data_IF_338902500069
#
_entry.id   IF_338902500069
#
_cell.length_a   1.000
_cell.length_b   1.000
_cell.length_c   1.000
_cell.angle_alpha   90.00
_cell.angle_beta   90.00
_cell.angle_gamma   90.00
#
_symmetry.space_group_name_H-M   'P 1'
#
loop_
_entity.id
_entity.type
_entity.pdbx_description
1 polymer ?
#
# COMPACT_ATOMS: atom_id res chain seq x y z
N UNK A 1 -15.27 -12.28 -12.01
CA UNK A 1 -15.43 -13.26 -10.78
C UNK A 1 -15.08 -12.92 -9.78
N UNK A 2 -13.13 -13.37 -9.92
CA UNK A 2 -12.13 -13.46 -8.66
C UNK A 2 -12.56 -12.79 -7.67
N UNK A 3 -12.37 -11.21 -8.61
CA UNK A 3 -12.05 -9.71 -7.91
C UNK A 3 -13.00 -9.64 -7.16
N UNK A 4 -14.64 -9.71 -8.24
CA UNK A 4 -15.80 -9.79 -6.64
C UNK A 4 -16.06 -10.41 -5.64
N UNK A 5 -15.60 -11.59 -5.55
CA UNK A 5 -15.59 -12.14 -4.60
C UNK A 5 -14.19 -11.98 -3.72
N UNK A 6 -13.09 -11.77 -3.80
CA UNK A 6 -12.14 -11.08 -2.75
C UNK A 6 -12.47 -10.00 -2.32
N UNK A 7 -13.31 -9.24 -3.00
CA UNK A 7 -13.90 -7.86 -2.60
C UNK A 7 -15.00 -8.21 -1.33
N UNK A 8 -15.92 -8.57 -1.95
CA UNK A 8 -16.75 -9.61 -0.91
C UNK A 8 -16.56 -10.16 0.49
N UNK A 9 -15.30 -10.22 0.49
CA UNK A 9 -14.74 -11.41 1.35
C UNK A 9 -13.88 -9.91 2.29
N UNK A 10 -14.03 -9.28 1.90
CA UNK A 10 -13.32 -8.02 2.15
C UNK A 10 -11.48 -7.68 2.27
N UNK A 11 -11.09 -8.46 1.28
CA UNK A 11 -10.27 -8.44 0.82
C UNK A 11 -10.11 -6.27 0.18
N UNK A 12 -8.57 -5.67 0.57
CA UNK A 12 -8.70 -4.46 -0.53
C UNK A 12 -8.06 -4.60 -1.43
N UNK A 13 -8.06 -4.18 -2.78
CA UNK A 13 -8.14 -4.54 -4.17
C UNK A 13 -7.70 -3.34 -4.90
N UNK A 14 -6.47 -3.53 -5.36
CA UNK A 14 -5.81 -2.50 -5.45
C UNK A 14 -5.73 -2.42 -7.21
N UNK A 15 -6.41 -2.15 -8.48
CA UNK A 15 -6.22 -2.23 -9.89
C UNK A 15 -5.44 -1.61 -10.76
N UNK A 16 -4.32 -1.77 -11.25
CA UNK A 16 -3.83 -1.46 -12.45
C UNK A 16 -3.70 -1.90 -14.10
N UNK A 17 -4.93 -1.26 -14.63
CA UNK A 17 -5.01 -1.70 -15.46
C UNK A 17 -4.57 -0.49 -16.74
N UNK A 18 -4.39 -1.09 -17.80
CA UNK A 18 -3.87 -0.96 -19.72
C UNK A 18 -5.03 -0.88 -20.34
N UNK A 19 -5.01 0.00 -21.27
CA UNK A 19 -5.74 -0.31 -22.43
C UNK A 19 -5.11 -0.23 -23.54
N UNK A 20 -5.00 -0.81 -24.83
CA UNK A 20 -4.17 -1.31 -25.75
C UNK A 20 -4.05 -0.33 -26.82
N UNK A 21 -5.44 0.24 -26.71
CA UNK A 21 -5.68 1.35 -27.94
C UNK A 21 -6.81 2.52 -28.18
N UNK A 22 -6.29 3.75 -28.45
CA UNK A 22 -6.97 4.82 -28.63
C UNK A 22 -8.25 4.88 -28.85
N UNK A 23 -9.35 3.86 -28.92
CA UNK A 23 -10.79 3.20 -29.20
C UNK A 23 -11.21 2.41 -28.06
N UNK A 24 -10.56 2.39 -27.03
CA UNK A 24 -10.29 0.83 -25.75
C UNK A 24 -11.07 2.15 -24.82
N UNK A 25 -12.64 2.20 -24.28
CA UNK A 25 -12.64 3.32 -23.28
C UNK A 25 -12.47 2.31 -21.90
N UNK A 26 -12.03 2.90 -20.45
CA UNK A 26 -12.04 2.31 -19.43
C UNK A 26 -13.34 2.31 -19.07
N UNK A 27 -13.27 0.69 -18.46
CA UNK A 27 -14.69 0.44 -17.46
C UNK A 27 -15.65 1.81 -17.10
N UNK A 28 -16.62 1.86 -16.55
CA UNK A 28 -17.12 2.75 -15.20
C UNK A 28 -16.73 2.76 -14.55
N UNK A 29 -17.35 3.92 -13.47
CA UNK A 29 -16.71 4.06 -12.13
C UNK A 29 -17.61 2.67 -11.26
N UNK A 30 -18.84 2.58 -11.62
CA UNK A 30 -20.07 1.62 -10.52
C UNK A 30 -19.61 0.50 -11.28
N UNK A 31 -19.29 -0.17 -12.03
CA UNK A 31 -18.80 -1.62 -12.69
C UNK A 31 -17.38 -2.25 -11.76
N UNK A 32 -16.50 -1.26 -11.99
CA UNK A 32 -15.15 -1.11 -10.86
C UNK A 32 -15.32 -1.21 -9.79
N UNK A 33 -16.39 -0.29 -8.68
CA UNK A 33 -16.44 -0.18 -7.58
C UNK A 33 -17.47 -1.44 -7.23
N UNK A 34 -17.55 -2.67 -7.51
CA UNK A 34 -17.90 -3.84 -7.33
C UNK A 34 -16.85 -4.86 -7.51
N UNK A 35 -15.55 -4.19 -7.84
CA UNK A 35 -14.40 -5.46 -7.57
C UNK A 35 -12.76 -5.11 -6.96
N UNK A 36 -13.22 -3.75 -6.89
CA UNK A 36 -11.90 -2.87 -6.56
C UNK A 36 -12.12 -1.88 -5.49
N UNK A 37 -11.32 -1.68 -4.67
CA UNK A 37 -11.20 -0.31 -3.71
C UNK A 37 -10.66 0.77 -4.32
N UNK A 38 -9.67 0.25 -5.12
CA UNK A 38 -8.86 1.82 -6.25
C UNK A 38 -8.27 1.30 -7.43
N UNK A 39 -8.48 1.61 -8.76
CA UNK A 39 -8.34 1.51 -10.15
C UNK A 39 -7.71 2.92 -10.32
N UNK A 40 -6.48 2.29 -11.19
CA UNK A 40 -5.54 3.14 -11.87
C UNK A 40 -5.02 3.18 -13.03
N UNK A 41 -5.11 3.92 -13.99
CA UNK A 41 -5.08 3.56 -15.80
C UNK A 41 -3.48 3.99 -15.55
N UNK A 42 -3.39 3.41 -16.32
CA UNK A 42 -1.39 3.15 -17.02
C UNK A 42 -1.71 3.48 -18.57
N UNK A 43 -0.74 4.49 -18.87
CA UNK A 43 -0.71 4.51 -20.28
C UNK A 43 0.59 3.89 -21.09
N UNK A 44 1.32 3.17 -20.44
CA UNK A 44 2.02 2.62 -20.96
C UNK A 44 1.89 0.32 -20.27
N UNK A 45 2.35 0.08 -21.26
CA UNK A 45 2.12 -1.53 -20.97
C UNK A 45 3.57 -1.94 -20.41
N UNK A 46 2.67 -2.65 -19.64
CA UNK A 46 3.81 -3.56 -18.11
C UNK A 46 3.17 -5.14 -17.93
N UNK A 47 4.27 -6.05 -17.82
CA UNK A 47 4.19 -7.26 -17.85
C UNK A 47 2.60 -7.44 -16.60
N UNK A 48 1.91 -8.87 -16.40
CA UNK A 48 1.03 -8.62 -15.43
C UNK A 48 1.68 -9.30 -14.37
N UNK A 49 0.88 -8.87 -13.28
CA UNK A 49 1.44 -9.24 -11.97
C UNK A 49 0.37 -8.91 -10.78
N UNK A 50 0.29 -9.99 -10.07
CA UNK A 50 -0.52 -10.07 -8.90
C UNK A 50 -0.15 -10.81 -7.40
N UNK A 51 -0.18 -9.29 -6.85
CA UNK A 51 0.46 -9.96 -5.10
C UNK A 51 -1.20 -10.03 -4.08
N UNK A 52 -0.76 -10.91 -3.85
CA UNK A 52 -1.81 -11.57 -2.89
C UNK A 52 -1.59 -12.10 -1.64
N UNK A 53 -2.28 -11.75 -0.09
CA UNK A 53 -1.74 -11.98 1.13
C UNK A 53 -0.23 -11.95 1.18
N UNK A 54 0.07 -10.62 0.54
CA UNK A 54 1.77 -10.88 0.57
C UNK A 54 2.71 -12.07 0.78
N UNK A 55 2.16 -12.84 0.01
CA UNK A 55 2.81 -14.63 0.03
C UNK A 55 3.07 -15.11 -1.59
N UNK A 56 1.54 -14.88 -2.16
CA UNK A 56 1.21 -15.16 -3.73
C UNK A 56 1.61 -13.82 -4.81
N UNK A 57 2.60 -14.62 -5.91
CA UNK A 57 2.72 -13.59 -6.76
C UNK A 57 2.38 -14.52 -8.52
N UNK A 58 1.43 -14.28 -9.17
CA UNK A 58 1.05 -14.92 -10.37
C UNK A 58 1.83 -13.52 -11.49
N UNK A 59 3.24 -13.68 -11.72
CA UNK A 59 3.70 -12.65 -13.20
C UNK A 59 3.22 -13.55 -14.96
N UNK A 60 3.14 -12.67 -15.22
CA UNK A 60 3.61 -12.80 -16.57
C UNK A 60 4.09 -11.51 -17.62
N UNK A 61 4.74 -11.89 -18.99
CA UNK A 61 5.52 -10.64 -19.32
C UNK A 61 4.16 -10.17 -20.19
N UNK A 62 4.40 -8.74 -20.43
CA UNK A 62 3.45 -8.23 -21.77
C UNK A 62 3.58 -8.54 -22.68
N UNK A 63 1.79 -8.60 -23.33
CA UNK A 63 1.72 -9.10 -24.42
C UNK A 63 2.56 -8.69 -25.52
N UNK A 64 3.91 -10.04 -26.40
CA UNK A 64 4.39 -9.04 -27.45
C UNK A 64 6.03 -9.42 -27.00
N UNK A 65 6.34 -9.41 -25.57
CA UNK A 65 7.40 -9.85 -25.03
C UNK A 65 8.48 -11.07 -25.59
N UNK A 66 9.54 -10.89 -26.20
CA UNK A 66 9.83 -11.83 -26.84
C UNK A 66 10.51 -13.13 -26.02
N UNK A 67 9.98 -12.64 -24.48
CA UNK A 67 10.12 -13.90 -23.16
C UNK A 67 8.78 -14.29 -23.14
N UNK A 68 8.26 -15.10 -23.40
CA UNK A 68 6.61 -15.63 -23.09
C UNK A 68 6.91 -16.88 -22.06
N UNK A 69 6.72 -16.38 -21.12
CA UNK A 69 6.53 -17.37 -19.74
C UNK A 69 5.77 -17.02 -18.92
N UNK A 70 5.31 -17.89 -17.70
CA UNK A 70 4.51 -17.58 -16.24
C UNK A 70 5.41 -17.93 -15.58
N UNK A 71 5.36 -17.43 -13.81
CA UNK A 71 5.46 -17.61 -13.07
C UNK A 71 4.55 -17.59 -11.88
N UNK A 72 4.68 -18.70 -11.04
CA UNK A 72 3.77 -18.64 -9.82
C UNK A 72 4.83 -18.26 -8.77
N UNK A 73 4.75 -17.70 -7.95
CA UNK A 73 6.03 -17.51 -6.51
C UNK A 73 4.74 -17.66 -5.32
N UNK A 74 5.41 -18.47 -4.47
CA UNK A 74 4.62 -18.81 -3.21
C UNK A 74 5.98 -19.01 -2.13
N UNK A 75 6.08 -16.84 -1.74
CA UNK A 75 7.30 -16.68 -0.93
C UNK A 75 7.14 -15.63 -0.45
N UNK A 76 7.05 -15.16 0.48
CA UNK A 76 6.59 -13.52 1.41
C UNK A 76 8.42 -12.64 0.38
N UNK A 77 9.18 -13.27 0.39
CA UNK A 77 10.36 -12.82 0.14
C UNK A 77 10.54 -12.14 -1.04
N UNK A 78 9.81 -12.93 -2.39
CA UNK A 78 9.43 -12.68 -3.64
C UNK A 78 8.11 -11.74 -3.89
N UNK A 79 7.67 -11.75 -2.88
CA UNK A 79 6.05 -11.03 -3.10
C UNK A 79 6.19 -9.49 -2.67
N UNK A 80 7.34 -9.35 -1.93
CA UNK A 80 7.72 -8.22 -1.35
C UNK A 80 8.52 -7.31 -2.75
N UNK A 81 9.32 -7.83 -3.63
CA UNK A 81 9.91 -7.75 -4.54
C UNK A 81 8.79 -7.16 -5.50
N UNK A 82 7.95 -8.01 -5.83
CA UNK A 82 6.63 -7.96 -6.97
C UNK A 82 6.24 -6.72 -6.52
N UNK A 83 5.90 -6.25 -5.08
CA UNK A 83 5.04 -5.38 -4.73
C UNK A 83 5.45 -4.17 -4.59
N UNK A 84 6.62 -4.05 -4.18
CA UNK A 84 7.50 -2.76 -4.82
C UNK A 84 7.76 -3.02 -6.05
N UNK A 85 7.70 -3.65 -6.81
CA UNK A 85 8.12 -3.29 -8.63
C UNK A 85 6.29 -2.93 -9.04
N UNK A 86 5.20 -3.64 -8.58
CA UNK A 86 4.19 -2.78 -8.79
C UNK A 86 3.90 -1.74 -8.22
N UNK A 87 4.07 -0.96 -6.92
CA UNK A 87 3.86 0.38 -6.53
C UNK A 87 5.18 1.20 -7.76
N UNK A 88 6.05 1.14 -7.66
CA UNK A 88 6.94 2.08 -8.51
C UNK A 88 6.88 1.97 -9.85
N UNK A 89 6.19 1.04 -10.58
CA UNK A 89 6.25 0.95 -11.97
C UNK A 89 4.57 0.80 -12.59
N UNK A 90 3.91 0.66 -12.01
CA UNK A 90 2.54 0.04 -11.89
C UNK A 90 1.64 0.96 -11.82
N UNK A 91 1.53 1.41 -10.30
CA UNK A 91 0.63 2.07 -9.19
C UNK A 91 0.83 3.70 -9.10
N UNK A 92 1.92 4.20 -8.16
CA UNK A 92 2.06 5.41 -7.31
C UNK A 92 2.22 6.37 -8.59
N UNK A 93 2.83 6.13 -10.11
CA UNK A 93 3.02 7.19 -10.93
C UNK A 93 1.32 7.12 -11.58
N UNK A 94 0.97 6.91 -11.41
CA UNK A 94 -0.50 7.07 -12.34
C UNK A 94 -1.70 7.24 -11.82
N UNK A 95 -2.91 8.20 -12.13
CA UNK A 95 -3.69 8.82 -11.57
C UNK A 95 -4.89 7.50 -11.33
N UNK A 96 -5.23 7.36 -10.00
CA UNK A 96 -6.71 6.98 -10.29
C UNK A 96 -7.96 7.62 -11.21
N UNK A 97 -8.73 6.49 -11.71
CA UNK A 97 -9.50 6.90 -12.31
C UNK A 97 -11.01 6.36 -11.93
N UNK A 98 -10.42 5.41 -10.38
CA UNK A 98 -12.14 5.16 -9.59
C UNK A 98 -10.83 4.70 -8.66
N UNK A 99 -11.53 5.23 -7.18
CA UNK A 99 -11.35 5.27 -5.83
C UNK A 99 -12.62 5.70 -4.98
N UNK A 100 -12.34 3.87 -4.24
CA UNK A 100 -14.06 3.87 -3.25
C UNK A 100 -14.17 5.38 -2.30
N UNK A 101 -15.35 5.70 -1.65
CA UNK A 101 -15.48 6.32 -0.34
C UNK A 101 -15.11 6.40 0.62
N UNK A 102 -14.04 5.60 0.53
CA UNK A 102 -13.30 4.97 2.01
C UNK A 102 -12.31 6.37 2.28
N UNK A 103 -12.40 7.94 1.93
CA UNK A 103 -12.26 8.73 2.05
C UNK A 103 -13.35 9.79 3.13
N UNK A 104 -13.56 8.77 3.64
CA UNK A 104 -14.57 9.47 5.21
C UNK A 104 -12.77 9.73 6.10
N UNK A 105 -13.47 10.05 7.42
CA UNK A 105 -12.26 10.41 8.58
C UNK A 105 -11.67 9.14 8.95
N UNK A 106 -11.83 7.65 8.37
CA UNK A 106 -11.25 6.78 8.46
C UNK A 106 -10.52 6.12 6.73
N UNK A 107 -9.15 6.48 6.43
CA UNK A 107 -8.61 6.07 5.55
C UNK A 107 -7.81 4.72 6.09
N UNK A 108 -8.26 3.61 5.19
CA UNK A 108 -7.12 2.38 5.37
C UNK A 108 -5.47 2.40 4.51
N UNK A 109 -4.78 2.15 5.22
CA UNK A 109 -3.50 1.80 3.89
C UNK A 109 -3.15 0.31 4.29
N UNK A 110 -2.48 -0.32 3.34
CA UNK A 110 -1.95 -1.13 3.51
C UNK A 110 -0.55 -1.79 3.80
N UNK A 111 0.18 -0.58 3.18
CA UNK A 111 1.71 -0.24 3.38
C UNK A 111 2.05 1.23 4.55
N UNK A 112 3.07 0.80 5.10
CA UNK A 112 3.26 1.97 6.29
C UNK A 112 3.34 3.47 5.47
N UNK A 113 4.12 3.28 4.09
CA UNK A 113 5.01 3.94 3.27
C UNK A 113 3.73 5.13 2.70
N UNK A 114 2.45 4.92 2.41
CA UNK A 114 1.26 5.36 1.87
C UNK A 114 0.52 6.34 3.15
N UNK A 115 0.43 5.94 4.31
CA UNK A 115 0.49 6.50 5.69
C UNK A 115 0.57 7.14 6.56
N UNK A 116 2.24 7.13 5.84
CA UNK A 116 3.37 8.29 6.04
C UNK A 116 3.15 9.36 5.58
N UNK A 117 3.42 9.24 4.05
CA UNK A 117 2.72 10.08 3.13
C UNK A 117 1.59 11.17 3.43
N UNK A 118 0.59 10.50 3.83
CA UNK A 118 -0.20 11.66 3.98
C UNK A 118 -0.67 11.96 5.66
N UNK A 119 0.09 11.50 6.67
CA UNK A 119 0.59 11.72 7.81
C UNK A 119 1.32 12.76 8.34
N UNK A 120 2.39 12.57 7.64
CA UNK A 120 3.55 13.72 7.82
C UNK A 120 3.24 14.88 7.79
N UNK A 121 2.21 15.34 6.61
CA UNK A 121 1.92 17.27 6.45
C UNK A 121 1.20 17.09 7.69
N UNK A 122 0.17 16.04 8.28
CA UNK A 122 -0.70 16.39 8.95
C UNK A 122 -0.12 16.89 10.78
N UNK A 123 0.59 16.12 10.94
CA UNK A 123 1.88 16.37 11.91
C UNK A 123 2.68 17.51 11.67
N UNK A 124 2.96 18.14 10.98
CA UNK A 124 3.56 19.22 10.61
C UNK A 124 2.90 20.41 11.03
N UNK A 125 1.38 20.42 10.65
CA UNK A 125 0.60 21.03 10.63
C UNK A 125 -0.05 21.50 12.08
N UNK A 126 0.94 20.45 13.12
CA UNK A 126 -0.07 20.17 14.33
C UNK A 126 -1.22 19.71 14.47
N UNK A 127 -1.79 18.82 13.34
CA UNK A 127 -2.74 17.54 14.06
C UNK A 127 -2.64 17.09 14.72
N UNK A 128 -3.44 16.48 15.44
CA UNK A 128 -3.50 15.21 16.18
C UNK A 128 -3.96 13.85 15.22
N UNK A 129 -3.44 13.00 14.65
CA UNK A 129 -4.21 11.84 14.02
C UNK A 129 -4.08 10.51 14.77
N UNK A 130 -4.80 9.97 15.34
CA UNK A 130 -4.99 8.66 15.80
C UNK A 130 -5.03 7.59 14.60
N UNK A 131 -4.50 6.83 15.00
CA UNK A 131 -4.14 5.53 13.75
C UNK A 131 -4.62 4.18 14.78
N UNK A 132 -5.16 3.04 14.37
CA UNK A 132 -5.30 1.95 14.62
C UNK A 132 -3.92 0.98 13.72
N UNK A 133 -3.09 -0.20 13.94
CA UNK A 133 -2.57 -0.92 12.92
C UNK A 133 -2.87 -2.23 13.21
N UNK A 134 -2.98 -3.06 12.36
CA UNK A 134 -2.80 -4.43 12.71
C UNK A 134 -1.65 -5.38 12.03
N UNK A 135 -0.87 -6.35 12.76
CA UNK A 135 0.41 -6.55 12.05
C UNK A 135 1.34 -7.86 12.88
N UNK A 136 2.34 -8.02 12.84
CA UNK A 136 2.71 -8.66 13.60
C UNK A 136 4.37 -7.98 14.74
N UNK A 137 4.28 -8.21 15.80
CA UNK A 137 5.08 -7.76 16.91
C UNK A 137 6.73 -8.59 16.50
N UNK A 138 7.70 -7.85 16.63
CA UNK A 138 8.91 -8.02 15.63
C UNK A 138 9.70 -9.03 16.60
N UNK A 139 9.49 -8.82 17.96
CA UNK A 139 10.40 -9.37 19.25
C UNK A 139 10.07 -11.18 19.26
N UNK A 140 8.22 -10.76 19.26
CA UNK A 140 7.71 -12.59 19.21
C UNK A 140 7.33 -12.79 18.31
N UNK A 141 7.32 -12.26 17.04
CA UNK A 141 6.77 -13.01 15.85
C UNK A 141 5.13 -12.77 16.21
N UNK A 142 4.57 -12.46 17.84
CA UNK A 142 3.37 -12.79 17.57
C UNK A 142 1.67 -11.75 16.49
N UNK A 143 0.98 -12.07 16.30
CA UNK A 143 -0.01 -11.18 15.83
C UNK A 143 -0.61 -9.97 16.85
N UNK A 144 -0.37 -8.39 16.18
CA UNK A 144 -0.98 -7.38 17.58
C UNK A 144 -1.63 -6.71 16.88
N UNK A 145 -2.62 -5.95 17.32
CA UNK A 145 -3.17 -4.75 17.27
C UNK A 145 -2.99 -3.94 18.37
N UNK A 146 -2.51 -2.76 17.62
CA UNK A 146 -2.51 -1.48 18.61
C UNK A 146 -3.23 0.15 18.07
N UNK A 147 -3.72 0.83 19.31
CA UNK A 147 -4.45 1.70 18.62
C UNK A 147 -3.44 2.60 19.64
N UNK A 148 -3.10 3.90 18.82
CA UNK A 148 -1.75 5.01 19.41
C UNK A 148 -2.50 6.62 18.36
N UNK A 149 -1.54 7.17 18.83
CA UNK A 149 -1.70 8.65 18.48
C UNK A 149 -0.19 8.55 17.52
N UNK A 150 -0.41 9.27 16.32
CA UNK A 150 0.75 9.47 15.62
C UNK A 150 1.24 10.35 16.48
N UNK A 151 2.83 10.72 16.92
CA UNK A 151 3.95 11.41 17.04
C UNK A 151 4.70 11.97 15.79
N UNK A 152 5.18 11.11 15.07
CA UNK A 152 6.77 11.31 14.54
C UNK A 152 6.43 10.51 13.71
N UNK A 153 7.25 10.38 12.21
CA UNK A 153 7.09 9.93 11.09
C UNK A 153 9.48 9.80 10.75
N UNK A 154 9.44 8.56 10.96
CA UNK A 154 10.68 8.47 10.80
C UNK A 154 11.25 7.82 9.52
N UNK A 155 12.20 8.35 8.79
CA UNK A 155 12.37 8.51 7.58
C UNK A 155 13.85 8.27 7.44
N UNK A 156 14.85 7.40 6.71
CA UNK A 156 16.33 7.90 6.55
C UNK A 156 16.78 8.97 6.02
N UNK A 157 17.42 10.08 6.46
CA UNK A 157 17.56 11.07 6.36
C UNK A 157 18.57 11.40 4.89
N UNK A 158 19.08 10.22 4.52
CA UNK A 158 19.71 10.41 3.20
C UNK A 158 18.72 10.40 2.11
N UNK A 159 16.91 10.41 2.36
CA UNK A 159 16.30 10.38 1.13
C UNK A 159 15.41 11.50 1.73
N UNK A 160 15.38 12.68 2.19
CA UNK A 160 15.08 14.20 2.89
C UNK A 160 15.25 15.25 2.12
N UNK A 161 14.10 15.95 1.43
CA UNK A 161 13.79 16.86 0.87
C UNK A 161 12.52 17.71 0.99
N UNK A 162 12.09 19.23 0.99
CA UNK A 162 10.87 19.26 1.77
C UNK A 162 9.36 19.54 0.90
N UNK A 163 9.53 18.55 -0.56
CA UNK A 163 8.05 18.36 -1.10
C UNK A 163 6.98 16.86 -0.86
N UNK A 164 6.25 16.76 -1.54
CA UNK A 164 5.19 15.63 -1.41
C UNK A 164 6.36 14.48 -2.43
N UNK A 165 7.15 13.44 -1.14
CA UNK A 165 7.79 12.51 -1.79
C UNK A 165 7.37 12.00 -2.39
N UNK A 166 8.17 11.35 -4.10
CA UNK A 166 7.62 10.06 -4.50
C UNK A 166 8.08 9.12 -3.82
N UNK A 167 6.97 7.58 -3.62
CA UNK A 167 6.62 7.03 -3.18
C UNK A 167 8.60 5.77 -2.81
N UNK A 168 9.02 5.88 -3.68
CA UNK A 168 10.55 5.76 -3.83
C UNK A 168 11.75 6.23 -3.19
N UNK A 169 11.19 7.50 -2.33
CA UNK A 169 12.57 7.98 -1.21
C UNK A 169 12.00 7.57 -0.12
N UNK A 170 11.02 6.48 0.36
CA UNK A 170 10.73 5.28 1.22
C UNK A 170 11.18 4.41 0.78
N UNK A 171 12.24 3.83 0.10
CA UNK A 171 12.63 2.76 -0.14
C UNK A 171 13.87 2.05 0.89
N UNK A 172 14.16 3.25 2.06
CA UNK A 172 14.85 3.39 3.30
C UNK A 172 14.29 3.09 4.21
N UNK A 173 14.67 2.96 5.34
CA UNK A 173 14.19 2.66 6.92
C UNK A 173 12.48 3.76 6.56
N UNK A 174 11.66 3.66 7.02
CA UNK A 174 10.23 4.25 7.50
C UNK A 174 9.26 3.93 8.23
N UNK A 175 8.78 4.72 9.53
CA UNK A 175 8.33 4.07 10.51
C UNK A 175 7.25 5.56 10.81
N UNK A 176 6.65 4.59 11.96
CA UNK A 176 5.29 5.74 12.47
C UNK A 176 5.27 5.64 13.76
N UNK A 177 5.58 6.61 14.54
CA UNK A 177 5.77 6.37 15.85
C UNK A 177 4.25 6.43 16.51
N UNK A 178 3.96 5.81 17.45
CA UNK A 178 2.62 5.95 18.36
C UNK A 178 2.69 5.72 19.81
N UNK A 179 2.55 7.17 20.33
CA UNK A 179 2.05 6.77 21.49
C UNK A 179 0.27 5.87 21.72
N UNK A 180 0.79 4.98 22.93
CA UNK A 180 -0.53 4.24 23.19
C UNK A 180 -0.30 4.27 24.47
N UNK A 181 -1.29 3.49 25.43
CA UNK A 181 -2.09 3.78 26.82
C UNK A 181 -0.59 2.67 27.19
N UNK A 182 0.58 1.98 26.84
CA UNK A 182 1.15 1.46 27.12
C UNK A 182 2.80 1.63 26.63
N UNK A 183 2.96 3.14 26.39
CA UNK A 183 3.79 3.50 25.80
C UNK A 183 3.74 3.78 24.22
N UNK A 184 4.88 4.32 23.89
CA UNK A 184 5.31 4.77 22.67
C UNK A 184 5.82 3.50 22.22
N UNK A 185 4.99 2.88 20.84
CA UNK A 185 5.65 2.21 20.09
C UNK A 185 6.36 2.69 18.39
N UNK A 186 7.30 1.97 17.72
CA UNK A 186 7.53 2.11 16.21
C UNK A 186 6.40 1.16 15.07
N UNK A 187 6.46 1.78 14.73
CA UNK A 187 5.44 1.16 13.37
C UNK A 187 6.27 0.61 11.88
N UNK A 188 6.42 0.08 11.33
CA UNK A 188 7.33 -0.19 10.16
C UNK A 188 6.71 -1.25 9.27
N UNK A 189 6.98 -1.03 7.78
CA UNK A 189 6.72 -1.69 6.92
C UNK A 189 6.47 -3.23 6.28
N UNK A 190 6.44 -3.96 5.72
CA UNK A 190 6.86 -5.07 5.46
C UNK A 190 8.23 -5.33 5.36
N UNK A 191 8.50 -6.22 6.15
CA UNK A 191 9.96 -6.65 6.37
C UNK A 191 10.58 -5.99 7.56
N UNK A 192 9.76 -5.17 8.31
CA UNK A 192 10.41 -4.44 9.74
C UNK A 192 11.02 -5.20 10.51
N UNK A 193 12.05 -5.13 10.85
CA UNK A 193 12.98 -6.01 11.91
C UNK A 193 14.04 -4.91 13.06
N UNK A 194 13.50 -3.37 12.77
CA UNK A 194 14.12 -2.80 13.65
C UNK A 194 13.07 -1.83 14.68
N UNK A 195 11.99 -1.66 13.84
CA UNK A 195 10.81 -1.19 14.49
C UNK A 195 9.76 -2.44 15.61
N UNK A 196 8.97 -2.08 16.57
CA UNK A 196 8.75 -2.97 17.57
C UNK A 196 7.14 -3.80 16.73
N UNK A 197 6.55 -3.57 15.43
CA UNK A 197 5.81 -3.43 15.06
C UNK A 197 5.66 -3.76 13.34
N UNK A 198 5.84 -4.85 12.57
CA UNK A 198 5.22 -5.17 11.24
C UNK A 198 4.31 -4.75 10.75
N UNK A 199 3.65 -3.56 10.11
CA UNK A 199 2.27 -3.23 9.93
C UNK A 199 1.84 -4.07 8.88
N UNK A 200 0.36 -4.80 8.87
CA UNK A 200 -0.01 -5.37 7.94
C UNK A 200 -1.16 -4.50 7.41
N UNK A 201 -1.46 -3.83 8.09
CA UNK A 201 -3.15 -3.12 8.21
C UNK A 201 -2.99 -1.84 8.46
N UNK A 202 -3.57 -0.71 8.35
CA UNK A 202 -3.09 0.93 9.32
C UNK A 202 -4.70 1.01 9.15
N UNK A 203 -5.34 1.71 9.56
CA UNK A 203 -6.15 2.65 9.94
C UNK A 203 -6.29 4.15 10.50
N UNK A 204 -6.34 5.08 9.66
CA UNK A 204 -6.20 6.86 10.40
C UNK A 204 -7.60 6.18 10.57
N UNK A 205 -8.03 6.92 12.48
CA UNK A 205 -9.34 6.53 12.72
C UNK A 205 -10.01 8.12 12.82
N UNK A 206 -8.93 9.58 12.94
CA UNK A 206 -9.68 10.67 13.20
C UNK A 206 -8.33 11.62 13.02
N UNK A 207 -8.47 12.90 12.56
CA UNK A 207 -8.12 13.78 12.34
C UNK A 207 -8.23 15.15 13.10
N UNK A 208 -7.33 15.43 14.32
CA UNK A 208 -8.35 16.61 15.00
C UNK A 208 -7.23 17.67 15.35
#
# INVERSE_FOLDING_TARGET
PALRTATENGASVHLSVFTSGDDESLPDAEDVASVCTEARHRRLPSPFVTVTDRTTVCFAPHAGSTNEYGLIVDDRTHAYVFLWFFLTTQWDIWEPFYAGDERGVETEYLDVRHCVRDVEPLLDAGRTVRVRVEGIDTGSGAPVTVEGTAREVVVDPEYGGPDARPLVTYGGRVALVLETDSGSVEVGGWGALVEDIEAHRLRVLSVA
#
